data_IF_076634035406
#
_entry.id   IF_076634035406
#
_cell.length_a   1.000
_cell.length_b   1.000
_cell.length_c   1.000
_cell.angle_alpha   90.00
_cell.angle_beta   90.00
_cell.angle_gamma   90.00
#
_symmetry.space_group_name_H-M   'P 1'
#
loop_
_entity.id
_entity.type
_entity.pdbx_description
1 polymer ?
#
# COMPACT_ATOMS: atom_id res chain seq x y z
N UNK A 1 15.72 18.15 -3.97
CA UNK A 1 15.06 16.42 -4.50
C UNK A 1 16.28 15.72 -4.46
N UNK A 2 16.67 14.59 -3.84
CA UNK A 2 17.40 13.28 -4.33
C UNK A 2 17.06 12.24 -4.56
N UNK A 3 17.62 11.81 -5.73
CA UNK A 3 17.59 10.35 -5.87
C UNK A 3 18.07 9.17 -5.11
N UNK A 4 17.34 8.37 -4.42
CA UNK A 4 17.58 7.33 -3.81
C UNK A 4 17.61 5.99 -5.01
N UNK A 5 18.40 5.20 -4.38
CA UNK A 5 18.77 3.88 -5.51
C UNK A 5 18.84 3.03 -4.39
N UNK A 6 18.11 1.97 -4.99
CA UNK A 6 18.58 0.41 -3.83
C UNK A 6 19.04 -0.26 -4.74
N UNK A 7 20.20 -0.88 -4.13
CA UNK A 7 20.78 -1.90 -5.16
C UNK A 7 20.65 -3.97 -4.23
N UNK A 8 19.96 -4.49 -4.76
CA UNK A 8 20.93 -5.67 -4.35
C UNK A 8 21.45 -6.64 -4.92
N UNK A 9 22.73 -6.79 -4.45
CA UNK A 9 23.97 -7.63 -4.94
C UNK A 9 24.56 -6.61 -6.30
N UNK A 10 24.66 -5.78 -5.81
CA UNK A 10 25.46 -5.30 -7.13
C UNK A 10 24.60 -4.42 -7.91
N UNK A 11 23.28 -4.93 -8.39
CA UNK A 11 22.29 -4.43 -9.05
C UNK A 11 21.30 -3.74 -8.59
N UNK A 12 21.24 -2.44 -9.49
CA UNK A 12 20.33 -1.57 -9.38
C UNK A 12 19.14 -2.44 -8.89
N UNK A 13 17.62 -2.01 -7.94
CA UNK A 13 16.23 -2.83 -8.23
C UNK A 13 15.61 -1.54 -8.47
N UNK A 14 15.74 -0.83 -7.80
CA UNK A 14 14.56 0.49 -7.51
C UNK A 14 15.31 1.67 -7.60
N UNK A 15 14.41 3.39 -8.61
CA UNK A 15 15.21 4.46 -8.09
C UNK A 15 13.70 5.31 -7.59
N UNK A 16 13.75 6.39 -7.01
CA UNK A 16 12.93 7.31 -6.56
C UNK A 16 13.37 8.51 -5.80
N UNK A 17 12.57 9.36 -6.08
CA UNK A 17 12.51 11.06 -5.79
C UNK A 17 12.28 11.19 -4.59
N UNK A 18 13.14 11.43 -3.88
CA UNK A 18 13.18 11.91 -2.04
C UNK A 18 13.29 12.77 -1.59
N UNK A 19 12.42 13.59 -0.74
CA UNK A 19 13.00 14.96 -0.16
C UNK A 19 13.90 14.78 0.86
N UNK A 20 14.45 15.64 0.89
CA UNK A 20 15.78 15.81 1.74
C UNK A 20 15.52 15.45 3.04
N UNK A 21 14.05 16.04 3.38
CA UNK A 21 13.65 16.09 4.92
C UNK A 21 13.20 14.10 5.18
N UNK A 22 12.55 13.61 4.27
CA UNK A 22 12.87 12.24 4.26
C UNK A 22 14.10 11.19 4.00
N UNK A 23 15.11 11.94 3.22
CA UNK A 23 16.01 11.07 3.33
C UNK A 23 16.87 11.81 4.68
N UNK A 24 16.96 12.38 5.60
CA UNK A 24 17.18 12.56 6.48
C UNK A 24 16.45 11.45 7.92
N UNK A 25 15.48 11.62 7.55
CA UNK A 25 14.20 10.72 8.67
C UNK A 25 15.07 9.09 8.39
N UNK A 26 15.34 8.81 6.55
CA UNK A 26 15.70 7.40 6.58
C UNK A 26 17.50 7.44 7.42
N UNK A 27 17.87 8.33 7.25
CA UNK A 27 19.44 8.42 8.03
C UNK A 27 19.51 7.95 8.84
N UNK A 28 18.47 8.81 9.91
CA UNK A 28 17.78 8.39 11.18
C UNK A 28 17.27 7.12 11.87
N UNK A 29 16.46 6.64 11.01
CA UNK A 29 15.88 5.23 11.22
C UNK A 29 16.35 3.83 10.75
N UNK A 30 16.84 4.23 9.41
CA UNK A 30 16.68 2.93 8.70
C UNK A 30 18.33 2.40 8.23
N UNK A 31 18.93 3.90 8.28
CA UNK A 31 20.36 3.53 7.68
C UNK A 31 21.15 3.73 8.44
N UNK A 32 22.88 2.71 8.42
CA UNK A 32 23.97 3.66 9.39
C UNK A 32 24.96 4.72 8.43
N UNK A 33 24.71 5.90 8.61
CA UNK A 33 25.49 6.93 8.03
C UNK A 33 26.89 6.52 7.87
N UNK A 34 27.68 5.99 8.77
CA UNK A 34 29.11 5.76 7.62
C UNK A 34 29.22 4.85 6.59
N UNK A 35 28.35 3.50 6.41
CA UNK A 35 28.11 2.84 5.38
C UNK A 35 27.20 2.22 4.86
N UNK A 36 25.76 2.69 5.11
CA UNK A 36 25.19 3.06 4.44
C UNK A 36 24.32 1.44 4.36
N UNK A 37 24.76 0.70 5.05
CA UNK A 37 23.97 -0.71 5.21
C UNK A 37 22.55 -0.42 6.42
N UNK A 38 21.66 -1.29 6.13
CA UNK A 38 20.09 -1.38 6.91
C UNK A 38 20.85 -1.42 8.47
N UNK A 39 20.81 -0.61 9.53
CA UNK A 39 20.61 -0.83 10.79
C UNK A 39 19.50 -1.67 11.24
N UNK A 40 19.40 -2.97 11.35
CA UNK A 40 18.84 -3.74 12.30
C UNK A 40 18.83 -3.28 13.76
N UNK A 41 19.85 -2.70 13.93
CA UNK A 41 20.36 -2.39 15.36
C UNK A 41 19.96 -0.99 16.06
N UNK A 42 19.15 -0.24 15.11
CA UNK A 42 19.35 1.49 15.76
C UNK A 42 17.68 1.27 16.57
N UNK A 43 17.57 0.43 17.34
CA UNK A 43 16.35 0.18 18.03
C UNK A 43 17.12 -0.30 19.59
N UNK A 44 17.93 -0.13 20.16
CA UNK A 44 18.69 -0.94 21.38
C UNK A 44 18.30 -1.64 22.11
N UNK A 45 18.75 -3.13 21.44
CA UNK A 45 18.82 -4.11 22.40
C UNK A 45 20.21 -4.97 21.55
N UNK A 46 21.15 -5.04 21.56
CA UNK A 46 22.62 -5.34 21.78
C UNK A 46 22.81 -6.49 22.68
N UNK A 47 21.94 -6.86 23.76
CA UNK A 47 22.05 -7.45 24.87
C UNK A 47 20.92 -9.21 24.71
N UNK A 48 20.13 -8.99 24.11
CA UNK A 48 18.96 -9.93 24.07
C UNK A 48 19.35 -11.22 23.34
N UNK A 49 19.23 -12.80 23.56
CA UNK A 49 19.85 -14.06 22.55
C UNK A 49 19.00 -13.51 21.59
N UNK A 50 19.00 -14.27 20.56
CA UNK A 50 17.70 -14.07 19.62
C UNK A 50 16.70 -14.64 19.35
N UNK A 51 16.48 -15.32 20.90
CA UNK A 51 15.03 -16.41 21.37
C UNK A 51 13.70 -15.94 21.95
N UNK A 52 14.24 -14.31 22.58
CA UNK A 52 12.95 -14.54 23.41
C UNK A 52 12.29 -12.30 22.59
N UNK A 53 12.82 -12.10 21.91
CA UNK A 53 12.29 -10.91 21.16
C UNK A 53 11.25 -11.30 19.86
N UNK A 54 10.42 -11.31 20.39
CA UNK A 54 8.93 -12.05 19.62
C UNK A 54 9.23 -10.17 18.61
N UNK A 55 9.05 -11.09 17.07
CA UNK A 55 9.21 -10.44 15.84
C UNK A 55 8.62 -9.50 15.79
N UNK A 56 7.82 -8.91 16.63
CA UNK A 56 6.67 -7.69 15.99
C UNK A 56 7.15 -6.36 16.64
N UNK A 57 7.89 -6.72 17.74
CA UNK A 57 7.98 -4.76 18.53
C UNK A 57 8.96 -3.87 17.21
N UNK A 58 10.11 -4.45 17.12
CA UNK A 58 10.47 -3.91 16.11
C UNK A 58 10.30 -3.07 14.55
N UNK A 59 9.41 -3.79 14.23
CA UNK A 59 8.38 -2.87 12.98
C UNK A 59 7.23 -2.19 13.53
N UNK A 60 6.82 -2.63 14.95
CA UNK A 60 5.97 -1.62 15.14
C UNK A 60 6.46 -0.49 15.96
N UNK A 61 7.65 -0.28 16.27
CA UNK A 61 8.52 1.49 16.85
C UNK A 61 8.81 2.24 15.43
N UNK A 62 9.05 1.59 14.36
CA UNK A 62 9.29 1.92 13.22
C UNK A 62 8.46 2.85 12.61
N UNK A 63 7.06 1.73 12.13
CA UNK A 63 5.83 2.20 12.08
C UNK A 63 5.28 3.27 12.71
N UNK A 64 5.21 3.17 14.19
CA UNK A 64 4.82 4.46 14.96
C UNK A 64 5.71 5.82 14.26
N UNK A 65 7.12 5.48 14.23
CA UNK A 65 7.96 7.03 14.40
C UNK A 65 7.89 7.46 12.97
N UNK A 66 6.86 6.16 11.93
CA UNK A 66 6.84 7.18 10.50
C UNK A 66 5.93 7.69 10.67
N UNK A 67 4.83 7.29 11.35
CA UNK A 67 3.50 8.21 11.26
C UNK A 67 3.62 9.36 11.98
N UNK A 68 4.41 9.34 13.52
CA UNK A 68 4.98 10.63 13.85
C UNK A 68 4.88 11.77 12.76
N UNK A 69 6.45 10.90 12.21
CA UNK A 69 7.44 11.77 11.21
C UNK A 69 6.11 12.47 10.29
N UNK A 70 5.28 11.34 9.31
CA UNK A 70 4.09 11.86 8.30
C UNK A 70 3.31 12.94 8.59
N UNK A 71 2.91 12.57 9.93
CA UNK A 71 1.59 13.41 10.94
C UNK A 71 2.35 14.81 11.00
N UNK A 72 3.29 15.12 11.73
CA UNK A 72 4.33 16.03 11.75
C UNK A 72 4.45 17.39 11.03
N UNK A 73 3.24 18.19 10.77
CA UNK A 73 3.83 19.07 9.61
C UNK A 73 5.02 19.99 9.24
N UNK A 74 5.49 19.55 8.50
CA UNK A 74 6.80 20.48 7.57
C UNK A 74 6.72 21.96 8.05
N UNK A 75 7.25 22.42 8.94
CA UNK A 75 7.26 23.60 9.60
C UNK A 75 7.65 24.78 8.15
N UNK A 76 6.66 25.54 7.32
CA UNK A 76 6.55 25.48 6.22
C UNK A 76 7.92 26.60 5.60
N UNK A 77 8.03 26.68 4.54
CA UNK A 77 8.20 27.28 3.45
C UNK A 77 7.43 27.33 2.35
N UNK A 78 6.28 28.02 2.67
CA UNK A 78 5.53 28.63 1.18
C UNK A 78 4.90 27.68 0.44
N UNK A 79 4.25 27.01 0.44
CA UNK A 79 2.80 26.85 -0.72
C UNK A 79 1.65 26.70 0.21
N UNK A 80 1.16 27.41 -0.35
CA UNK A 80 -0.63 27.60 -0.21
C UNK A 80 -1.21 26.74 -0.83
N UNK A 81 -1.76 25.62 0.62
CA UNK A 81 -2.34 24.63 0.51
C UNK A 81 -3.83 25.42 0.08
N UNK A 82 -4.26 25.71 -1.25
CA UNK A 82 -6.04 25.75 -1.80
C UNK A 82 -6.59 24.48 -1.24
N UNK A 83 -6.68 24.79 0.01
CA UNK A 83 -8.06 23.74 0.82
C UNK A 83 -9.35 23.74 -0.44
N UNK A 84 -9.52 22.90 -1.11
CA UNK A 84 -10.84 22.71 -1.59
C UNK A 84 -11.43 22.48 -0.99
N UNK A 85 -12.40 23.48 0.06
CA UNK A 85 -14.00 23.08 0.97
C UNK A 85 -14.72 22.23 0.04
N UNK A 86 -14.17 20.72 -0.15
CA UNK A 86 -15.39 19.84 -0.56
C UNK A 86 -16.97 19.96 0.32
N UNK A 87 -17.41 20.88 0.17
CA UNK A 87 -19.15 21.29 -0.32
C UNK A 87 -19.62 19.67 0.36
N UNK A 88 -20.42 19.26 1.07
CA UNK A 88 -21.08 18.53 1.41
C UNK A 88 -21.55 18.08 0.15
N UNK A 89 -21.56 17.31 -0.49
CA UNK A 89 -21.79 16.40 -2.20
C UNK A 89 -22.83 15.53 -1.06
N UNK A 90 -24.18 15.55 -1.41
CA UNK A 90 -25.48 14.52 -0.87
C UNK A 90 -25.16 13.63 -2.14
N UNK A 91 -23.95 13.29 -2.83
CA UNK A 91 -23.81 12.23 -4.12
C UNK A 91 -23.13 11.15 -3.56
N UNK A 92 -23.00 9.62 -4.06
CA UNK A 92 -22.03 8.99 -3.41
C UNK A 92 -20.95 8.80 -4.04
N UNK A 93 -19.74 8.72 -3.11
CA UNK A 93 -18.39 8.95 -4.41
C UNK A 93 -18.51 7.81 -5.45
N UNK A 94 -17.93 8.46 -6.67
CA UNK A 94 -17.75 7.47 -7.52
C UNK A 94 -17.54 5.91 -7.67
N UNK A 95 -16.58 6.14 -6.71
CA UNK A 95 -16.53 4.17 -6.23
C UNK A 95 -17.71 3.72 -5.69
N UNK A 96 -18.27 4.56 -4.51
CA UNK A 96 -19.13 3.75 -3.95
C UNK A 96 -20.29 3.61 -5.25
N UNK A 97 -20.53 4.59 -6.26
CA UNK A 97 -21.66 4.18 -6.97
C UNK A 97 -21.32 3.29 -7.90
N UNK A 98 -20.21 3.15 -8.27
CA UNK A 98 -19.39 2.09 -8.96
C UNK A 98 -19.63 0.43 -8.38
N UNK A 99 -19.49 0.20 -7.18
CA UNK A 99 -19.26 -0.99 -5.62
C UNK A 99 -21.14 -1.31 -6.05
N UNK A 100 -21.72 -0.35 -5.98
CA UNK A 100 -22.95 -0.62 -5.79
C UNK A 100 -24.10 -0.90 -7.22
N UNK A 101 -22.80 -0.67 -8.34
CA UNK A 101 -23.68 -0.76 -9.79
C UNK A 101 -24.26 -1.94 -9.67
N UNK A 102 -25.33 -2.39 -10.89
CA UNK A 102 -25.48 -4.21 -10.87
C UNK A 102 -24.43 -4.48 -11.91
N UNK A 103 -23.44 -3.74 -12.47
CA UNK A 103 -22.42 -4.30 -13.42
C UNK A 103 -21.54 -5.08 -12.48
N UNK A 104 -21.25 -4.30 -11.01
CA UNK A 104 -20.12 -5.11 -10.80
C UNK A 104 -20.81 -6.33 -9.73
N UNK A 105 -21.92 -6.01 -9.27
CA UNK A 105 -22.63 -7.36 -8.81
C UNK A 105 -22.98 -8.68 -9.55
N UNK A 106 -23.06 -8.18 -10.76
CA UNK A 106 -23.41 -9.58 -11.98
C UNK A 106 -22.52 -10.28 -11.80
N UNK A 107 -22.61 -11.63 -12.12
CA UNK A 107 -22.08 -12.76 -12.25
C UNK A 107 -20.81 -12.88 -13.31
N UNK A 108 -19.49 -12.47 -13.07
CA UNK A 108 -18.76 -12.04 -14.27
C UNK A 108 -17.81 -13.36 -14.51
N UNK A 109 -17.37 -13.61 -15.08
CA UNK A 109 -16.77 -15.02 -15.91
C UNK A 109 -15.59 -14.56 -15.85
N UNK A 110 -14.00 -15.17 -15.20
CA UNK A 110 -13.07 -14.81 -14.89
C UNK A 110 -11.92 -14.69 -16.31
N UNK A 111 -12.73 -15.72 -17.19
CA UNK A 111 -12.14 -14.98 -18.47
C UNK A 111 -12.70 -14.12 -19.53
N UNK A 112 -13.50 -13.04 -18.45
CA UNK A 112 -13.57 -11.78 -19.26
C UNK A 112 -13.60 -10.34 -18.82
N UNK A 113 -12.48 -10.86 -17.75
CA UNK A 113 -11.71 -9.96 -17.04
C UNK A 113 -10.51 -9.98 -17.55
N UNK A 114 -10.15 -11.15 -17.49
CA UNK A 114 -8.54 -11.56 -17.83
C UNK A 114 -7.82 -10.22 -19.24
N UNK A 115 -9.02 -10.11 -20.27
CA UNK A 115 -9.05 -9.75 -20.99
C UNK A 115 -8.29 -8.00 -20.93
N UNK A 116 -8.52 -7.73 -19.70
CA UNK A 116 -8.33 -6.40 -19.30
C UNK A 116 -7.55 -6.26 -18.39
N UNK A 117 -6.49 -7.60 -17.92
CA UNK A 117 -5.28 -7.51 -17.22
C UNK A 117 -4.36 -6.15 -17.89
N UNK A 118 -4.14 -5.18 -16.66
CA UNK A 118 -3.04 -4.56 -16.64
C UNK A 118 -1.87 -4.81 -16.18
N UNK A 119 -2.00 -5.56 -14.98
CA UNK A 119 -0.51 -6.15 -14.50
C UNK A 119 -0.84 -7.55 -13.36
N UNK A 120 0.34 -8.04 -12.79
CA UNK A 120 0.70 -8.60 -11.63
C UNK A 120 1.46 -8.76 -11.06
N UNK A 121 1.12 -8.85 -9.65
CA UNK A 121 2.22 -9.31 -8.98
C UNK A 121 2.06 -9.93 -7.72
N UNK A 122 3.08 -10.02 -6.69
CA UNK A 122 2.92 -11.38 -5.67
C UNK A 122 1.87 -11.42 -4.80
N UNK A 123 1.46 -9.76 -4.81
CA UNK A 123 -0.02 -9.91 -3.80
C UNK A 123 -1.40 -9.82 -4.56
N UNK A 124 -1.66 -9.99 -5.79
CA UNK A 124 -2.72 -10.01 -7.12
C UNK A 124 -2.07 -9.65 -8.32
N UNK A 125 -3.34 -9.84 -9.12
CA UNK A 125 -3.76 -9.18 -10.55
C UNK A 125 -4.72 -8.14 -10.74
N UNK A 126 -4.20 -7.13 -11.46
CA UNK A 126 -5.07 -6.09 -11.48
C UNK A 126 -5.84 -5.84 -13.09
N UNK A 127 -7.10 -5.97 -13.03
CA UNK A 127 -7.85 -5.64 -14.35
C UNK A 127 -8.53 -4.02 -14.07
N UNK A 128 -9.04 -3.34 -15.35
CA UNK A 128 -9.32 -2.62 -15.62
C UNK A 128 -10.43 -3.08 -15.87
N UNK A 129 -11.84 -2.49 -15.31
CA UNK A 129 -12.78 -2.88 -15.29
C UNK A 129 -13.83 -0.95 -15.73
N UNK A 130 -14.59 -0.90 -16.43
CA UNK A 130 -15.29 -0.01 -16.97
C UNK A 130 -14.79 1.30 -17.41
N UNK A 131 -13.36 1.13 -17.82
CA UNK A 131 -12.32 2.36 -18.30
C UNK A 131 -11.65 3.21 -17.26
N UNK A 132 -12.68 3.37 -16.09
CA UNK A 132 -12.13 4.32 -15.11
C UNK A 132 -11.77 4.18 -13.71
N UNK A 133 -12.50 2.16 -13.72
CA UNK A 133 -12.15 1.60 -12.20
C UNK A 133 -11.05 0.60 -12.52
N UNK A 134 -10.58 -0.08 -11.60
CA UNK A 134 -9.53 -1.17 -11.39
C UNK A 134 -9.55 -1.76 -10.61
N UNK A 135 -9.61 -3.18 -10.32
CA UNK A 135 -9.56 -4.18 -9.71
C UNK A 135 -9.04 -4.93 -9.23
N UNK A 136 -8.38 -5.14 -8.11
CA UNK A 136 -7.22 -5.93 -7.67
C UNK A 136 -7.68 -7.11 -6.95
N UNK A 137 -7.68 -8.37 -7.91
CA UNK A 137 -8.37 -10.11 -7.22
C UNK A 137 -6.62 -10.52 -6.68
N UNK A 138 -6.91 -10.75 -5.33
CA UNK A 138 -6.19 -11.40 -4.41
C UNK A 138 -5.56 -12.92 -4.99
N UNK A 139 -4.73 -13.15 -6.05
CA UNK A 139 -3.95 -14.46 -6.33
C UNK A 139 -2.15 -13.90 -5.97
N UNK A 140 -1.51 -15.26 -6.25
CA UNK A 140 -0.32 -15.37 -6.12
C UNK A 140 0.22 -14.97 -8.01
N UNK A 141 1.58 -14.96 -7.42
CA UNK A 141 2.28 -15.38 -9.31
C UNK A 141 1.99 -15.77 -10.16
N UNK A 142 1.58 -17.21 -9.85
CA UNK A 142 1.02 -18.25 -10.45
C UNK A 142 -0.70 -18.08 -10.91
N UNK A 143 -1.14 -17.06 -10.03
CA UNK A 143 -2.81 -16.96 -10.77
C UNK A 143 -3.89 -17.55 -9.38
N UNK A 144 -3.44 -17.79 -8.87
CA UNK A 144 -4.02 -18.44 -7.69
C UNK A 144 -4.24 -17.97 -6.36
N UNK A 145 -5.48 -17.82 -6.57
CA UNK A 145 -6.27 -17.04 -5.48
C UNK A 145 -5.33 -17.74 -3.59
N UNK A 146 -5.21 -16.26 -3.59
CA UNK A 146 -4.72 -16.67 -1.92
C UNK A 146 -6.04 -16.54 -0.67
N UNK A 147 -5.29 -17.24 -0.05
CA UNK A 147 -6.23 -16.87 1.48
C UNK A 147 -5.78 -15.79 1.93
N UNK A 148 -6.72 -14.29 2.07
CA UNK A 148 -6.51 -13.54 2.33
C UNK A 148 -6.96 -13.40 4.15
N UNK A 149 -7.38 -14.34 4.62
CA UNK A 149 -7.72 -14.44 5.87
C UNK A 149 -7.01 -14.93 6.55
N UNK A 150 -6.36 -15.77 5.82
CA UNK A 150 -4.88 -16.70 6.87
C UNK A 150 -3.64 -15.85 7.15
N UNK A 151 -3.01 -16.56 8.25
CA UNK A 151 -2.22 -15.34 8.58
C UNK A 151 -0.86 -15.08 8.06
N UNK A 152 -0.14 -16.00 7.35
CA UNK A 152 0.80 -15.71 6.11
C UNK A 152 0.15 -14.64 4.98
N UNK A 153 -1.10 -14.28 4.72
CA UNK A 153 -1.26 -13.55 3.94
C UNK A 153 -2.39 -11.90 4.11
N UNK A 154 -2.17 -12.18 5.46
CA UNK A 154 -3.21 -11.16 6.57
C UNK A 154 -2.80 -9.78 5.81
N UNK A 155 -1.32 -9.28 5.76
CA UNK A 155 -1.05 -8.39 4.75
C UNK A 155 -1.78 -8.08 3.39
N UNK A 156 -2.24 -8.35 2.56
CA UNK A 156 -2.68 -8.41 1.33
C UNK A 156 -4.54 -8.78 1.42
N UNK A 157 -4.89 -8.38 2.86
CA UNK A 157 -6.01 -7.79 2.86
C UNK A 157 -6.86 -6.98 2.55
N UNK A 158 -7.65 -6.75 1.56
CA UNK A 158 -8.22 -5.66 0.64
C UNK A 158 -8.39 -4.29 1.42
N UNK A 159 -9.05 -4.58 2.98
CA UNK A 159 -9.09 -3.61 3.70
C UNK A 159 -8.00 -2.94 4.46
N UNK A 160 -6.93 -3.57 4.18
CA UNK A 160 -5.74 -3.53 5.12
C UNK A 160 -4.92 -2.28 3.53
N UNK A 161 -5.26 -3.01 2.55
CA UNK A 161 -4.52 -2.47 1.31
C UNK A 161 -4.96 -1.13 1.27
N UNK A 162 -6.50 -1.22 1.26
CA UNK A 162 -7.42 0.33 0.72
C UNK A 162 -7.00 1.15 2.06
N UNK A 163 -6.86 1.13 2.90
CA UNK A 163 -6.67 2.39 4.26
C UNK A 163 -4.45 2.12 4.24
N UNK A 164 -4.14 1.69 3.29
CA UNK A 164 -2.92 2.50 3.35
C UNK A 164 -2.56 2.95 2.03
N UNK A 165 -3.49 2.71 1.19
CA UNK A 165 -3.53 3.42 -0.13
C UNK A 165 -4.22 4.35 -0.53
N UNK A 166 -5.04 4.75 0.97
CA UNK A 166 -5.39 6.11 0.86
C UNK A 166 -4.74 6.93 2.08
N UNK A 167 -4.38 6.69 2.86
CA UNK A 167 -3.47 7.25 3.87
C UNK A 167 -2.50 8.12 2.91
N UNK A 168 -1.53 7.28 1.87
CA UNK A 168 -0.63 8.09 0.67
C UNK A 168 -0.98 8.67 0.00
N UNK A 169 -2.12 8.64 -0.60
CA UNK A 169 -2.65 9.27 -1.35
C UNK A 169 -3.33 10.50 -0.76
N UNK A 170 -3.63 10.87 0.21
CA UNK A 170 -4.01 12.00 1.17
C UNK A 170 -5.66 11.40 0.70
N UNK A 171 -6.06 10.64 -0.02
CA UNK A 171 -7.58 10.80 -0.46
C UNK A 171 -8.26 9.75 0.08
N UNK A 172 -9.52 9.69 0.84
CA UNK A 172 -9.97 8.61 1.51
C UNK A 172 -11.04 8.26 0.89
N UNK A 173 -11.25 8.48 -0.73
CA UNK A 173 -11.82 7.66 -2.06
C UNK A 173 -11.10 6.79 -3.03
N UNK A 174 -9.70 6.94 -2.64
CA UNK A 174 -8.92 6.51 -3.63
C UNK A 174 -8.84 4.46 -3.58
N UNK A 175 -9.53 4.42 -2.70
CA UNK A 175 -9.65 2.98 -2.71
C UNK A 175 -10.53 2.17 -1.82
N UNK A 176 -11.33 1.30 -2.23
CA UNK A 176 -12.31 0.54 -1.74
C UNK A 176 -12.05 -0.89 -1.29
N UNK A 177 -12.01 -1.62 -0.40
CA UNK A 177 -12.58 -2.78 -0.78
C UNK A 177 -13.74 -3.29 -0.92
N UNK A 178 -13.99 -4.72 -1.82
CA UNK A 178 -15.35 -4.98 -2.10
C UNK A 178 -15.46 -6.28 -2.00
N UNK A 179 -16.54 -6.80 -2.58
CA UNK A 179 -17.12 -7.75 -2.87
C UNK A 179 -17.51 -8.31 -4.02
N UNK A 180 -16.86 -8.96 -4.87
CA UNK A 180 -17.56 -9.21 -6.65
C UNK A 180 -17.56 -10.71 -6.86
N UNK A 181 -18.76 -10.83 -7.70
CA UNK A 181 -19.61 -12.35 -7.74
C UNK A 181 -18.68 -12.57 -9.09
N UNK A 182 -17.83 -13.71 -9.08
CA UNK A 182 -16.97 -14.30 -10.18
C UNK A 182 -17.58 -15.64 -10.37
N UNK A 183 -17.79 -16.35 -11.37
CA UNK A 183 -18.13 -17.70 -11.76
C UNK A 183 -19.06 -18.08 -10.47
N UNK A 184 -19.96 -16.99 -9.98
CA UNK A 184 -21.23 -17.39 -9.21
C UNK A 184 -20.23 -17.60 -7.44
N UNK A 185 -19.28 -17.26 -7.26
CA UNK A 185 -18.48 -17.28 -6.07
C UNK A 185 -18.06 -16.12 -6.27
N UNK A 186 -18.68 -15.46 -4.54
CA UNK A 186 -18.02 -13.76 -4.12
C UNK A 186 -16.45 -14.07 -3.94
N UNK A 187 -16.04 -12.91 -4.12
CA UNK A 187 -14.45 -12.69 -4.10
C UNK A 187 -14.12 -11.08 -3.51
N UNK A 188 -13.54 -11.70 -2.40
CA UNK A 188 -13.11 -9.65 -1.84
C UNK A 188 -12.08 -9.23 -2.85
N UNK A 189 -12.26 -8.01 -3.10
CA UNK A 189 -11.20 -7.70 -4.23
C UNK A 189 -10.79 -5.76 -3.42
#
# INVERSE_FOLDING_TARGET
MLLLQMFYDGVLVTETECSERCVDFLKETMFNYNNGEITLAALGNDNLPPSEAGSNGIYEAFEQRLIDFLTTPATASGYESGAIDQTDASQPAAIEAFINSPEFQKNIRMRDIEKNKIGSGSYGTVYRLHDDFVVKIPVNERGIKVDVNSQEHRNCHPERVSKYLNMANGDKNFSRSAIMNINGKDVTV
#
